data_IF_756808849953
#
_entry.id   IF_756808849953
#
_cell.length_a   1.000
_cell.length_b   1.000
_cell.length_c   1.000
_cell.angle_alpha   90.00
_cell.angle_beta   90.00
_cell.angle_gamma   90.00
#
_symmetry.space_group_name_H-M   'P 1'
#
loop_
_entity.id
_entity.type
_entity.pdbx_description
1 polymer ?
#
# COMPACT_ATOMS: atom_id res chain seq x y z
N UNK A 1 12.36 -31.80 -5.18
CA UNK A 1 13.05 -31.88 -3.88
C UNK A 1 12.15 -31.09 -3.13
N UNK A 2 12.67 -29.64 -3.50
CA UNK A 2 12.22 -28.44 -2.40
C UNK A 2 11.30 -28.15 -2.17
N UNK A 3 9.49 -28.85 -2.68
CA UNK A 3 8.05 -29.07 -2.00
C UNK A 3 8.18 -29.95 -0.57
N UNK A 4 8.97 -30.99 -0.53
CA UNK A 4 8.96 -31.27 0.60
C UNK A 4 9.66 -31.33 1.30
N UNK A 5 10.50 -30.23 1.30
CA UNK A 5 11.43 -30.24 2.76
C UNK A 5 10.57 -29.24 3.22
N UNK A 6 9.71 -28.06 2.93
CA UNK A 6 8.75 -26.83 3.65
C UNK A 6 7.87 -27.49 4.12
N UNK A 7 7.39 -28.64 3.54
CA UNK A 7 6.17 -29.10 4.60
C UNK A 7 6.88 -29.80 6.04
N UNK A 8 7.92 -30.53 5.82
CA UNK A 8 8.60 -31.12 6.75
C UNK A 8 9.28 -30.31 7.92
N UNK A 9 9.49 -28.79 7.66
CA UNK A 9 9.61 -27.91 8.94
C UNK A 9 8.49 -27.48 9.56
N UNK A 10 7.52 -27.39 9.11
CA UNK A 10 6.38 -27.15 9.66
C UNK A 10 5.56 -27.95 10.28
N UNK A 11 6.30 -29.30 10.23
CA UNK A 11 5.51 -30.58 10.98
C UNK A 11 6.75 -31.03 11.57
N UNK A 12 7.83 -30.73 12.10
CA UNK A 12 8.87 -31.18 13.05
C UNK A 12 8.46 -30.79 14.19
N UNK A 13 7.98 -29.63 14.15
CA UNK A 13 7.96 -28.47 15.43
C UNK A 13 6.41 -29.42 16.16
N UNK A 14 5.53 -29.56 15.38
CA UNK A 14 4.64 -30.55 16.00
C UNK A 14 4.79 -32.39 16.30
N UNK A 15 5.97 -32.97 15.99
CA UNK A 15 6.35 -34.43 16.33
C UNK A 15 7.07 -34.60 17.61
N UNK A 16 7.81 -33.27 18.21
CA UNK A 16 8.26 -33.76 19.22
C UNK A 16 7.84 -34.04 20.59
N UNK A 17 6.44 -33.62 20.85
CA UNK A 17 5.85 -34.35 22.57
C UNK A 17 4.03 -34.48 21.93
N UNK A 18 4.06 -35.91 22.07
CA UNK A 18 2.66 -36.10 22.40
C UNK A 18 2.44 -36.33 23.44
N UNK A 19 1.28 -35.28 23.95
CA UNK A 19 -0.10 -35.81 25.09
C UNK A 19 0.34 -35.16 26.13
N UNK A 20 -0.33 -33.80 26.49
CA UNK A 20 -0.92 -32.95 27.54
C UNK A 20 -1.51 -32.15 27.18
N UNK A 21 -2.48 -31.59 27.41
CA UNK A 21 -3.37 -29.92 27.39
C UNK A 21 -2.17 -28.97 27.78
N UNK A 22 -1.37 -28.77 28.57
CA UNK A 22 -0.04 -27.80 28.92
C UNK A 22 0.91 -27.46 27.52
N UNK A 23 1.16 -29.10 27.41
CA UNK A 23 2.09 -29.02 26.03
C UNK A 23 1.45 -28.08 24.29
N UNK A 24 0.12 -28.52 24.35
CA UNK A 24 -0.99 -27.07 23.53
C UNK A 24 -1.00 -25.67 23.81
N UNK A 25 -1.03 -25.39 25.39
CA UNK A 25 -0.90 -24.22 25.06
C UNK A 25 0.56 -23.29 24.82
N UNK A 26 1.34 -24.05 25.62
CA UNK A 26 2.43 -24.32 25.07
C UNK A 26 2.97 -23.78 23.63
N UNK A 27 2.76 -24.47 22.76
CA UNK A 27 2.71 -24.54 21.31
C UNK A 27 2.12 -23.15 20.54
N UNK A 28 0.66 -22.73 21.23
CA UNK A 28 0.09 -21.81 20.91
C UNK A 28 0.93 -20.69 20.81
N UNK A 29 1.48 -20.35 22.59
CA UNK A 29 2.09 -19.09 23.05
C UNK A 29 3.30 -18.69 21.97
N UNK A 30 4.34 -20.21 21.87
CA UNK A 30 5.67 -20.17 21.15
C UNK A 30 4.88 -19.80 19.67
N UNK A 31 4.22 -20.33 18.86
CA UNK A 31 4.18 -19.75 17.58
C UNK A 31 3.47 -18.31 17.69
N UNK A 32 2.63 -17.78 18.53
CA UNK A 32 2.00 -16.67 18.34
C UNK A 32 3.37 -15.83 18.36
N UNK A 33 3.87 -15.91 19.38
CA UNK A 33 5.63 -15.17 19.48
C UNK A 33 6.46 -15.14 18.58
N UNK A 34 6.48 -16.01 17.60
CA UNK A 34 7.16 -16.36 17.21
C UNK A 34 6.88 -15.48 15.50
N UNK A 35 5.61 -15.46 15.20
CA UNK A 35 5.06 -14.43 14.14
C UNK A 35 5.07 -13.19 14.79
N UNK A 36 5.13 -12.26 16.42
CA UNK A 36 5.31 -11.42 16.83
C UNK A 36 3.86 -11.26 17.03
N UNK A 37 2.89 -12.26 17.38
CA UNK A 37 2.06 -11.38 18.55
C UNK A 37 2.71 -11.48 20.01
N UNK A 38 1.79 -10.23 20.76
CA UNK A 38 2.79 -10.58 22.16
C UNK A 38 2.13 -10.98 22.85
N UNK A 39 2.76 -11.19 24.31
CA UNK A 39 1.73 -12.08 25.27
C UNK A 39 0.36 -11.43 25.90
N UNK A 40 -0.35 -12.05 25.60
CA UNK A 40 -1.76 -11.86 25.64
C UNK A 40 -2.26 -11.80 27.29
N UNK A 41 -1.97 -12.76 27.73
CA UNK A 41 -2.56 -13.22 28.65
C UNK A 41 -1.72 -14.37 29.20
N UNK A 42 -1.72 -15.13 30.62
CA UNK A 42 -0.51 -16.13 31.36
C UNK A 42 -1.59 -17.48 31.47
N UNK A 43 -2.93 -17.68 31.25
CA UNK A 43 -3.82 -18.47 31.47
C UNK A 43 -4.21 -18.53 30.56
N UNK A 44 -4.97 -20.32 30.05
CA UNK A 44 -5.58 -20.73 28.63
C UNK A 44 -7.02 -20.84 29.14
N UNK A 45 -7.60 -19.47 29.33
CA UNK A 45 -8.91 -19.57 29.52
C UNK A 45 -9.42 -18.77 28.06
N UNK A 46 -11.04 -18.96 27.71
CA UNK A 46 -11.76 -19.11 26.42
C UNK A 46 -11.23 -17.43 25.86
N UNK A 47 -11.05 -16.09 26.54
CA UNK A 47 -11.12 -15.03 26.41
C UNK A 47 -9.74 -14.69 25.45
N UNK A 48 -8.93 -15.44 26.53
CA UNK A 48 -7.18 -15.45 26.22
C UNK A 48 -7.11 -16.57 25.16
N UNK A 49 -7.50 -16.95 24.59
CA UNK A 49 -7.25 -18.17 23.45
C UNK A 49 -8.09 -17.00 22.41
N UNK A 50 -8.94 -16.53 22.77
CA UNK A 50 -9.57 -15.61 21.60
C UNK A 50 -9.13 -14.73 21.15
N UNK A 51 -8.14 -14.06 21.76
CA UNK A 51 -7.36 -13.10 21.62
C UNK A 51 -6.53 -13.53 20.85
N UNK A 52 -5.56 -14.44 21.49
CA UNK A 52 -4.65 -15.40 20.18
C UNK A 52 -4.87 -15.41 19.18
N UNK A 53 -6.08 -16.31 18.86
CA UNK A 53 -6.81 -16.84 17.54
C UNK A 53 -7.12 -14.89 16.78
N UNK A 54 -7.84 -14.67 16.91
CA UNK A 54 -8.13 -12.94 16.58
C UNK A 54 -6.42 -12.17 15.95
N UNK A 55 -5.44 -12.48 16.73
CA UNK A 55 -4.48 -11.90 16.39
C UNK A 55 -3.69 -12.65 15.61
N UNK A 56 -3.72 -14.36 15.40
CA UNK A 56 -2.93 -14.69 14.69
C UNK A 56 -4.09 -14.45 12.77
N UNK A 57 -5.15 -14.73 13.40
CA UNK A 57 -5.88 -14.30 12.15
C UNK A 57 -5.64 -13.32 11.48
N UNK A 58 -6.01 -12.44 12.15
CA UNK A 58 -6.71 -11.34 11.48
C UNK A 58 -5.42 -9.63 12.20
N UNK A 59 -4.19 -9.92 13.10
CA UNK A 59 -3.20 -9.64 13.07
C UNK A 59 -3.95 -8.37 14.01
N UNK A 60 -3.11 -7.02 14.23
CA UNK A 60 -3.24 -6.06 15.08
C UNK A 60 -3.36 -4.47 13.74
N UNK A 61 -4.13 -3.54 13.96
CA UNK A 61 -3.61 -2.32 12.91
C UNK A 61 -2.02 -2.04 12.94
N UNK A 62 -1.46 -1.99 12.06
CA UNK A 62 0.24 -1.33 11.98
C UNK A 62 0.47 -0.03 12.19
N UNK A 63 1.61 -0.07 12.79
CA UNK A 63 1.63 0.80 13.84
C UNK A 63 2.10 2.62 13.38
N UNK A 64 2.48 2.46 12.12
CA UNK A 64 2.29 3.82 11.48
C UNK A 64 0.90 4.09 10.80
N UNK A 65 -0.18 3.24 10.77
CA UNK A 65 -1.16 3.77 10.24
C UNK A 65 -1.72 5.40 10.78
N UNK A 66 -2.11 6.05 9.75
CA UNK A 66 -2.33 7.79 10.12
C UNK A 66 -4.06 7.63 10.13
N UNK A 67 -4.24 6.80 8.82
CA UNK A 67 -6.07 7.07 8.72
C UNK A 67 -6.92 5.54 8.09
N UNK A 68 -7.48 5.43 8.82
CA UNK A 68 -8.37 3.95 8.52
C UNK A 68 -9.92 4.43 8.07
N UNK A 69 -9.91 4.42 6.67
CA UNK A 69 -11.05 4.75 5.50
C UNK A 69 -12.21 3.36 4.99
N UNK A 70 -11.57 2.31 5.95
CA UNK A 70 -11.81 0.92 5.02
C UNK A 70 -12.36 0.07 6.55
N UNK A 71 -13.90 -0.20 6.08
CA UNK A 71 -14.60 -0.87 7.32
C UNK A 71 -13.69 -1.89 7.73
N UNK A 72 -13.27 -2.65 8.93
CA UNK A 72 -12.58 -4.06 9.30
C UNK A 72 -13.75 -4.94 9.49
N UNK A 73 -13.59 -6.31 9.26
CA UNK A 73 -14.62 -7.32 9.72
C UNK A 73 -13.62 -8.26 10.28
N UNK A 74 -13.90 -8.90 11.37
CA UNK A 74 -13.48 -10.19 11.69
C UNK A 74 -14.83 -11.10 11.95
N UNK A 75 -14.16 -12.13 11.51
CA UNK A 75 -15.29 -13.45 11.68
C UNK A 75 -15.37 -13.89 13.43
N UNK A 76 -16.15 -13.24 13.90
CA UNK A 76 -16.30 -13.85 15.43
C UNK A 76 -16.33 -15.12 15.72
N UNK A 77 -17.49 -15.79 14.67
CA UNK A 77 -18.20 -16.37 14.53
C UNK A 77 -17.27 -17.91 14.59
N UNK A 78 -16.11 -17.28 13.51
CA UNK A 78 -15.10 -18.44 12.99
C UNK A 78 -14.05 -18.66 13.88
N UNK A 79 -13.98 -17.31 15.14
CA UNK A 79 -12.64 -17.15 16.42
C UNK A 79 -13.27 -18.06 17.27
N UNK A 80 -14.52 -17.95 17.67
CA UNK A 80 -15.39 -18.42 18.95
C UNK A 80 -15.36 -20.16 18.61
N UNK A 81 -15.65 -20.76 17.29
CA UNK A 81 -15.55 -21.85 16.86
C UNK A 81 -14.26 -22.47 17.11
N UNK A 82 -13.00 -22.17 16.79
CA UNK A 82 -11.78 -22.64 16.91
C UNK A 82 -11.51 -22.10 18.44
N UNK A 83 -11.55 -21.25 18.61
CA UNK A 83 -11.52 -21.32 20.43
C UNK A 83 -12.19 -22.74 21.42
N UNK A 84 -13.37 -22.91 21.02
CA UNK A 84 -13.87 -24.30 21.63
C UNK A 84 -13.07 -25.26 21.26
N UNK A 85 -12.82 -25.58 19.92
CA UNK A 85 -12.21 -26.78 19.34
C UNK A 85 -10.60 -27.05 20.56
N UNK A 86 -9.79 -25.37 20.08
CA UNK A 86 -8.89 -26.17 21.09
C UNK A 86 -9.15 -26.19 22.73
N UNK A 87 -10.03 -25.51 22.96
CA UNK A 87 -10.41 -25.94 24.66
C UNK A 87 -11.16 -27.49 24.92
N UNK A 88 -11.55 -27.75 23.86
CA UNK A 88 -12.38 -29.47 24.08
C UNK A 88 -11.08 -30.06 23.53
N UNK A 89 -9.72 -30.03 23.41
CA UNK A 89 -8.46 -31.01 23.18
C UNK A 89 -8.33 -30.58 21.66
N UNK A 90 -8.79 -30.50 21.19
CA UNK A 90 -8.24 -30.67 19.18
C UNK A 90 -6.82 -30.05 19.56
N UNK A 91 -6.22 -31.21 18.64
CA UNK A 91 -4.42 -30.46 19.02
C UNK A 91 -3.97 -29.31 18.06
N UNK A 92 -3.19 -28.56 18.74
CA UNK A 92 -2.35 -27.14 18.03
C UNK A 92 -2.39 -27.04 16.27
N UNK A 93 -1.80 -28.50 16.16
CA UNK A 93 -1.23 -28.47 14.40
C UNK A 93 -2.68 -28.52 13.78
N UNK A 94 -3.55 -29.52 14.07
CA UNK A 94 -4.79 -29.60 13.40
C UNK A 94 -5.42 -28.09 13.46
N UNK A 95 -5.39 -26.93 13.80
CA UNK A 95 -5.46 -26.08 14.09
C UNK A 95 -4.79 -25.04 13.32
N UNK A 96 -4.08 -25.26 13.15
CA UNK A 96 -2.84 -23.99 12.62
C UNK A 96 -3.19 -23.71 11.04
N UNK A 97 -3.69 -24.79 10.33
CA UNK A 97 -3.81 -24.54 9.06
C UNK A 97 -5.40 -23.56 8.81
N UNK A 98 -5.71 -23.90 9.65
CA UNK A 98 -7.21 -23.30 9.78
C UNK A 98 -7.20 -21.83 10.22
N UNK A 99 -5.86 -21.49 11.03
CA UNK A 99 -5.76 -20.13 11.84
C UNK A 99 -4.99 -19.54 10.83
N UNK A 100 -3.93 -19.97 10.17
CA UNK A 100 -3.09 -19.59 9.37
C UNK A 100 -3.32 -18.89 8.04
N UNK A 101 -3.13 -17.91 7.46
CA UNK A 101 -3.60 -17.06 6.32
C UNK A 101 -2.94 -18.14 4.75
N UNK A 102 -3.63 -18.21 4.08
CA UNK A 102 -3.35 -18.73 3.09
C UNK A 102 -2.53 -18.15 1.70
N UNK A 103 -2.47 -17.12 1.96
CA UNK A 103 -1.84 -16.13 1.45
C UNK A 103 -0.12 -16.20 1.10
N UNK A 104 0.32 -16.91 -0.33
CA UNK A 104 1.75 -17.30 -0.58
C UNK A 104 2.97 -16.50 0.08
N UNK A 105 2.44 -15.34 -0.13
CA UNK A 105 3.23 -14.44 0.11
C UNK A 105 3.91 -14.27 1.98
N UNK A 106 2.58 -14.19 2.53
CA UNK A 106 2.42 -14.56 4.25
C UNK A 106 3.43 -15.83 4.08
N UNK A 107 3.05 -17.09 3.77
CA UNK A 107 3.62 -18.31 4.00
C UNK A 107 4.90 -18.36 3.72
N UNK A 108 5.88 -18.05 2.76
CA UNK A 108 6.54 -17.57 2.63
C UNK A 108 7.59 -16.84 3.27
N UNK A 109 6.94 -15.50 3.55
CA UNK A 109 7.54 -14.94 5.02
C UNK A 109 7.64 -15.51 6.31
N UNK A 110 6.36 -16.16 6.96
CA UNK A 110 6.53 -17.21 7.95
C UNK A 110 7.63 -17.68 8.25
N UNK A 111 8.30 -18.76 6.55
CA UNK A 111 9.06 -19.56 6.54
C UNK A 111 10.47 -18.74 6.79
N UNK A 112 10.59 -17.68 6.28
CA UNK A 112 11.71 -17.16 6.55
C UNK A 112 11.97 -16.71 7.58
N UNK A 113 10.84 -16.34 8.48
CA UNK A 113 10.98 -15.40 10.28
C UNK A 113 11.29 -17.06 10.68
N UNK A 114 10.80 -18.12 10.68
CA UNK A 114 11.13 -19.45 11.26
C UNK A 114 12.25 -19.63 11.31
N UNK A 115 13.21 -19.60 9.85
CA UNK A 115 14.55 -20.18 9.79
C UNK A 115 15.34 -18.68 10.78
N UNK A 116 15.24 -17.80 10.61
CA UNK A 116 15.67 -16.25 10.63
C UNK A 116 15.81 -16.73 12.40
N UNK A 117 14.86 -17.07 13.33
CA UNK A 117 14.68 -17.59 14.33
C UNK A 117 15.54 -18.95 15.48
N UNK A 118 15.69 -19.81 13.78
CA UNK A 118 16.91 -20.82 14.34
C UNK A 118 17.95 -20.84 14.34
N UNK A 119 18.60 -20.14 13.47
CA UNK A 119 20.08 -19.75 13.00
C UNK A 119 20.43 -18.64 13.57
N UNK A 120 19.94 -18.07 14.57
CA UNK A 120 20.04 -16.61 15.35
C UNK A 120 20.68 -15.86 14.09
N UNK A 121 20.40 -15.60 13.06
CA UNK A 121 21.09 -15.00 11.89
C UNK A 121 20.15 -13.65 10.98
N UNK A 122 19.80 -12.79 11.10
CA UNK A 122 19.22 -12.14 9.95
C UNK A 122 20.07 -11.08 8.97
N UNK A 123 21.23 -11.12 9.04
CA UNK A 123 22.21 -9.98 8.50
C UNK A 123 21.63 -8.52 8.86
N UNK A 124 23.13 -7.89 8.96
CA UNK A 124 23.25 -6.62 9.69
C UNK A 124 22.01 -5.46 9.53
N UNK A 125 20.91 -5.51 8.53
CA UNK A 125 20.16 -4.65 8.39
C UNK A 125 18.69 -4.96 8.83
N UNK A 126 18.44 -6.54 9.08
CA UNK A 126 17.03 -6.52 9.25
C UNK A 126 16.96 -6.82 11.02
N UNK A 127 15.65 -6.26 11.74
CA UNK A 127 15.59 -7.23 12.97
C UNK A 127 14.30 -8.06 12.58
N UNK A 128 14.19 -8.68 13.57
CA UNK A 128 13.22 -9.84 13.84
C UNK A 128 11.75 -9.14 14.19
N UNK A 129 11.87 -7.98 14.97
CA UNK A 129 10.56 -7.23 15.10
C UNK A 129 10.56 -6.41 13.59
N UNK A 130 10.90 -6.46 12.42
CA UNK A 130 10.50 -5.72 11.02
C UNK A 130 9.84 -7.06 10.42
N UNK A 131 10.59 -7.73 10.89
CA UNK A 131 9.67 -9.28 10.08
C UNK A 131 8.24 -9.66 10.43
N UNK A 132 8.40 -9.14 12.10
CA UNK A 132 7.22 -9.67 12.70
C UNK A 132 6.05 -8.45 12.69
N UNK A 133 6.27 -7.37 11.98
CA UNK A 133 5.49 -6.55 11.78
C UNK A 133 5.41 -6.57 10.28
N UNK A 134 5.77 -6.85 9.26
CA UNK A 134 5.51 -7.15 8.11
C UNK A 134 4.51 -8.62 8.13
N UNK A 135 4.65 -9.41 8.81
CA UNK A 135 3.87 -10.51 9.09
C UNK A 135 2.46 -10.25 9.63
N UNK A 136 2.39 -9.00 10.44
CA UNK A 136 1.47 -8.55 11.08
C UNK A 136 0.25 -7.85 9.89
N UNK A 137 1.52 -6.88 9.13
CA UNK A 137 0.68 -6.46 8.18
C UNK A 137 -0.20 -7.47 6.92
N UNK A 138 0.29 -8.33 6.75
CA UNK A 138 -0.05 -9.83 6.05
C UNK A 138 -1.66 -9.95 6.77
N UNK A 139 -1.30 -10.75 8.08
CA UNK A 139 -2.21 -11.25 8.97
C UNK A 139 -4.10 -9.53 8.73
N UNK A 140 -3.42 -8.64 9.06
CA UNK A 140 -3.96 -7.43 9.10
C UNK A 140 -5.14 -7.38 8.23
N UNK A 141 -4.63 -7.28 6.41
CA UNK A 141 -5.46 -7.42 5.19
C UNK A 141 -6.53 -8.81 5.13
N UNK A 142 -6.52 -9.49 6.41
CA UNK A 142 -7.19 -10.15 6.25
C UNK A 142 -8.36 -9.79 7.22
N UNK A 143 -8.57 -8.62 7.48
CA UNK A 143 -9.73 -7.76 7.90
C UNK A 143 -10.70 -7.11 6.70
N UNK A 144 -10.06 -7.02 5.61
CA UNK A 144 -10.61 -5.86 4.90
C UNK A 144 -11.35 -6.94 3.45
N UNK A 145 -12.66 -7.40 3.49
CA UNK A 145 -13.41 -8.63 2.81
C UNK A 145 -13.88 -7.82 1.51
N UNK A 146 -12.85 -7.88 0.82
CA UNK A 146 -12.86 -7.46 -0.40
C UNK A 146 -12.79 -8.48 -1.92
N UNK A 147 -13.70 -8.33 -2.85
CA UNK A 147 -12.80 -9.08 -4.31
C UNK A 147 -11.76 -8.32 -5.08
N UNK A 148 -11.09 -7.62 -4.67
CA UNK A 148 -10.35 -6.74 -5.32
C UNK A 148 -10.01 -5.85 -4.52
N UNK A 149 -8.19 -5.61 -3.99
CA UNK A 149 -7.85 -4.62 -3.46
C UNK A 149 -6.38 -4.23 -3.98
N UNK A 150 -6.01 -3.08 -3.96
CA UNK A 150 -5.07 -2.31 -4.23
C UNK A 150 -4.12 -1.93 -3.07
N UNK A 151 -2.80 -2.82 -3.28
CA UNK A 151 -2.32 -2.85 -1.93
C UNK A 151 -0.67 -1.78 -2.60
N UNK A 152 -0.40 -1.13 -1.98
CA UNK A 152 1.29 -0.32 -2.46
C UNK A 152 1.89 -0.31 -0.92
N UNK A 153 3.16 -1.09 -1.32
CA UNK A 153 3.97 -0.81 -0.17
C UNK A 153 5.39 0.01 -0.54
N UNK A 154 5.40 1.08 0.58
CA UNK A 154 6.45 2.23 0.42
C UNK A 154 7.74 1.91 0.05
N UNK A 155 8.14 0.69 1.15
CA UNK A 155 9.58 0.90 0.57
C UNK A 155 10.45 0.03 -0.45
N UNK A 156 8.91 -1.28 -1.09
CA UNK A 156 9.43 -1.72 -2.22
C UNK A 156 8.83 -1.06 -3.55
N UNK A 157 8.21 0.21 -2.83
CA UNK A 157 7.68 1.09 -4.32
C UNK A 157 7.35 0.47 -5.31
N UNK A 158 6.34 -1.00 -5.23
CA UNK A 158 5.53 -1.48 -5.57
C UNK A 158 3.89 -1.01 -5.04
N UNK A 159 3.04 -1.75 -6.26
CA UNK A 159 1.88 -1.55 -5.92
C UNK A 159 1.19 -3.03 -6.69
N UNK A 160 0.22 -3.67 -6.13
CA UNK A 160 0.06 -4.75 -6.47
C UNK A 160 -1.39 -4.67 -6.14
N UNK A 161 -2.63 -5.53 -7.38
CA UNK A 161 -3.61 -5.49 -6.81
C UNK A 161 -4.09 -7.25 -6.78
N UNK A 162 -4.52 -7.46 -5.53
CA UNK A 162 -5.04 -8.71 -4.77
C UNK A 162 -6.72 -8.93 -5.34
N UNK A 163 -6.64 -10.47 -5.27
CA UNK A 163 -8.00 -10.92 -5.31
C UNK A 163 -8.80 -11.27 -3.94
N UNK A 164 -9.60 -11.97 -3.76
CA UNK A 164 -10.05 -12.21 -2.53
C UNK A 164 -9.32 -13.41 -1.72
N UNK A 165 -8.61 -14.28 -2.51
CA UNK A 165 -7.58 -15.58 -1.95
C UNK A 165 -6.74 -14.99 -1.62
N UNK A 166 -5.90 -13.13 -1.74
CA UNK A 166 -4.65 -12.41 -1.57
C UNK A 166 -3.87 -13.06 -2.70
N UNK A 167 -4.48 -13.50 -4.12
CA UNK A 167 -3.53 -13.73 -5.12
C UNK A 167 -3.26 -12.39 -5.85
N UNK A 168 -1.80 -12.19 -6.31
CA UNK A 168 -1.49 -11.49 -7.37
C UNK A 168 -2.09 -11.46 -8.84
N UNK A 169 -2.92 -10.51 -9.07
CA UNK A 169 -3.59 -10.43 -10.10
C UNK A 169 -3.32 -9.34 -11.47
N UNK A 170 -2.41 -8.88 -10.67
CA UNK A 170 -1.52 -7.27 -11.33
C UNK A 170 -0.67 -6.37 -10.15
N UNK A 171 0.69 -6.60 -10.82
CA UNK A 171 1.65 -5.57 -10.13
C UNK A 171 2.28 -4.50 -11.26
N UNK A 172 2.56 -3.13 -10.23
CA UNK A 172 3.27 -1.94 -11.41
C UNK A 172 4.61 -1.64 -10.11
N UNK A 173 5.22 -0.90 -10.93
CA UNK A 173 5.96 -0.33 -10.38
C UNK A 173 5.37 1.00 -10.11
N UNK A 174 5.87 1.66 -8.71
CA UNK A 174 5.39 2.95 -8.12
C UNK A 174 6.53 3.66 -7.77
N UNK A 175 6.18 5.09 -7.83
CA UNK A 175 7.03 6.24 -7.47
C UNK A 175 6.03 7.09 -6.31
N UNK A 176 6.68 6.98 -4.72
CA UNK A 176 6.40 7.37 -3.42
C UNK A 176 7.02 8.94 -2.70
N UNK A 177 6.27 8.91 -2.21
CA UNK A 177 6.86 10.68 -1.77
C UNK A 177 8.24 9.90 -0.84
N UNK A 178 8.72 11.63 -1.44
CA UNK A 178 10.55 11.52 -0.66
C UNK A 178 10.20 11.36 0.83
N UNK A 179 11.23 11.26 1.50
CA UNK A 179 11.52 11.18 3.19
C UNK A 179 10.91 12.74 3.49
N UNK A 180 11.21 13.86 2.87
CA UNK A 180 11.01 15.26 3.25
C UNK A 180 9.29 15.32 3.10
N UNK A 181 8.70 14.82 2.08
CA UNK A 181 7.00 14.60 1.71
C UNK A 181 7.05 13.15 1.78
N UNK A 182 7.02 12.76 2.79
CA UNK A 182 6.48 10.82 3.18
C UNK A 182 5.03 10.79 2.21
N UNK A 183 4.72 9.58 1.34
CA UNK A 183 3.21 9.07 1.27
C UNK A 183 2.78 8.31 2.70
N UNK A 184 1.73 8.91 3.78
CA UNK A 184 1.11 8.70 4.49
C UNK A 184 0.90 7.29 4.07
N UNK A 185 0.60 5.93 5.49
CA UNK A 185 -0.02 5.35 5.66
C UNK A 185 -1.18 5.39 5.83
N UNK A 186 -2.10 4.89 4.89
CA UNK A 186 -3.87 4.94 4.87
C UNK A 186 -4.56 3.86 4.24
N UNK A 187 -5.48 3.46 5.01
CA UNK A 187 -6.23 2.60 3.89
C UNK A 187 -8.18 3.69 3.51
N UNK A 188 -8.54 3.87 2.20
CA UNK A 188 -9.52 4.13 1.63
C UNK A 188 -10.25 3.45 0.22
N UNK A 189 -10.85 4.15 -0.24
CA UNK A 189 -11.25 3.66 -1.53
C UNK A 189 -11.01 4.41 -2.66
N UNK A 190 -10.97 3.78 -3.71
CA UNK A 190 -10.79 4.57 -4.75
C UNK A 190 -12.16 4.35 -5.81
N UNK A 191 -13.11 5.41 -5.59
CA UNK A 191 -14.37 5.44 -6.30
C UNK A 191 -14.29 5.77 -8.07
N UNK A 192 -12.96 6.29 -8.45
CA UNK A 192 -13.46 6.85 -9.86
C UNK A 192 -11.98 7.00 -10.08
N UNK A 193 -11.65 7.17 -11.53
CA UNK A 193 -10.64 7.21 -12.77
C UNK A 193 -11.11 8.65 -13.23
N UNK A 194 -9.93 9.90 -13.43
CA UNK A 194 -10.12 11.15 -14.22
C UNK A 194 -9.65 10.64 -15.42
N UNK A 195 -9.75 10.81 -16.48
CA UNK A 195 -9.14 10.88 -18.08
C UNK A 195 -8.73 12.17 -18.06
N UNK A 196 -7.57 12.37 -18.56
CA UNK A 196 -6.93 13.86 -18.85
C UNK A 196 -7.02 15.14 -17.77
N UNK A 197 -6.75 14.62 -16.33
CA UNK A 197 -6.77 15.33 -15.24
C UNK A 197 -5.94 16.83 -15.20
N UNK A 198 -6.88 17.86 -15.35
CA UNK A 198 -5.98 19.24 -14.78
C UNK A 198 -5.49 18.53 -13.56
N UNK A 199 -3.42 19.12 -13.33
CA UNK A 199 -3.39 18.96 -12.18
C UNK A 199 -3.02 20.67 -11.12
N UNK A 200 -4.07 20.59 -10.59
CA UNK A 200 -4.04 21.58 -9.63
C UNK A 200 -2.79 21.55 -8.68
N UNK A 201 -2.23 22.64 -9.15
CA UNK A 201 -1.06 22.67 -8.01
C UNK A 201 -1.16 23.04 -6.63
N UNK A 202 -0.36 22.38 -5.81
CA UNK A 202 -1.15 22.17 -4.16
C UNK A 202 -0.15 23.47 -3.80
N UNK A 203 -0.85 24.09 -2.90
CA UNK A 203 -0.16 25.60 -2.80
C UNK A 203 1.18 25.43 -2.02
N UNK A 204 1.66 24.39 -1.23
CA UNK A 204 3.26 24.27 -1.19
C UNK A 204 3.82 24.06 -1.76
N UNK A 205 3.82 23.50 -3.45
CA UNK A 205 4.71 23.69 -4.50
C UNK A 205 4.45 25.16 -5.38
N UNK A 206 3.22 25.45 -5.18
CA UNK A 206 2.97 26.77 -5.98
C UNK A 206 4.31 27.93 -5.21
N UNK A 207 4.39 27.65 -3.94
CA UNK A 207 4.71 28.44 -2.87
C UNK A 207 6.61 28.51 -2.85
N UNK A 208 6.86 27.35 -2.99
CA UNK A 208 8.22 26.97 -2.36
C UNK A 208 8.76 26.82 -3.70
N UNK A 209 8.50 26.20 -4.96
CA UNK A 209 8.92 25.78 -6.07
C UNK A 209 8.68 26.29 -7.67
N UNK A 210 7.43 26.50 -7.74
CA UNK A 210 7.02 27.80 -8.97
C UNK A 210 6.91 29.24 -8.86
N UNK A 211 6.39 29.68 -7.58
CA UNK A 211 6.78 31.13 -7.93
C UNK A 211 8.02 31.80 -7.76
N UNK A 212 8.85 30.90 -6.59
CA UNK A 212 10.20 31.49 -7.62
C UNK A 212 10.93 31.47 -8.69
N UNK A 213 10.27 30.02 -9.69
CA UNK A 213 10.89 30.84 -10.92
C UNK A 213 9.58 31.17 -11.50
N UNK A 214 8.74 31.22 -11.12
CA UNK A 214 7.86 32.20 -12.69
C UNK A 214 8.19 33.48 -12.16
N UNK A 215 8.62 34.35 -10.89
CA UNK A 215 8.79 35.29 -10.58
C UNK A 215 10.53 35.77 -11.67
N UNK A 216 11.35 34.63 -11.69
CA UNK A 216 12.47 35.34 -12.71
C UNK A 216 11.99 35.49 -14.25
N UNK A 217 10.91 34.38 -14.48
CA UNK A 217 10.69 34.93 -16.06
C UNK A 217 8.97 34.29 -16.22
N UNK A 218 8.15 35.15 -16.00
CA UNK A 218 6.61 34.53 -15.97
C UNK A 218 6.10 33.97 -17.27
N UNK A 219 6.46 34.39 -18.27
CA UNK A 219 5.68 34.58 -19.71
C UNK A 219 6.46 32.46 -19.93
N UNK A 220 7.72 32.57 -20.14
CA UNK A 220 8.44 31.62 -20.14
C UNK A 220 8.31 30.11 -19.04
N UNK A 221 8.21 30.36 -17.96
CA UNK A 221 7.62 29.40 -17.41
C UNK A 221 6.53 28.79 -16.86
N UNK A 222 5.66 29.78 -17.10
CA UNK A 222 3.68 29.48 -17.23
C UNK A 222 3.61 28.82 -18.48
N UNK A 223 4.75 29.08 -20.06
CA UNK A 223 4.40 28.31 -21.43
C UNK A 223 4.95 27.26 -21.21
N UNK A 224 5.61 27.16 -20.84
CA UNK A 224 6.88 25.89 -20.26
C UNK A 224 6.54 25.04 -19.80
N UNK A 225 5.34 25.00 -18.82
CA UNK A 225 5.26 24.69 -18.07
C UNK A 225 3.42 23.76 -18.27
N UNK A 226 2.85 24.76 -19.72
CA UNK A 226 1.13 24.95 -19.48
C UNK A 226 0.68 24.98 -18.42
N UNK A 227 1.08 25.92 -17.61
CA UNK A 227 0.45 26.36 -16.34
C UNK A 227 -0.54 27.49 -16.98
N UNK A 228 -1.72 27.72 -16.07
CA UNK A 228 -3.09 28.51 -16.26
C UNK A 228 -2.92 29.16 -14.88
N UNK A 229 -2.93 30.68 -14.86
CA UNK A 229 -3.50 30.94 -13.20
C UNK A 229 -5.00 31.39 -12.98
N UNK A 230 -5.38 30.85 -12.12
CA UNK A 230 -6.68 30.27 -11.80
C UNK A 230 -7.15 31.41 -10.22
N UNK A 231 -8.11 32.42 -10.29
CA UNK A 231 -9.11 33.12 -9.72
C UNK A 231 -9.52 32.41 -8.28
N UNK A 232 -9.84 32.70 -7.55
CA UNK A 232 -10.96 32.67 -6.48
C UNK A 232 -12.19 32.20 -6.96
N UNK A 233 -12.60 32.45 -8.03
CA UNK A 233 -13.98 32.20 -9.08
C UNK A 233 -13.84 31.03 -9.43
N UNK A 234 -12.46 30.57 -9.87
CA UNK A 234 -12.29 29.39 -10.53
C UNK A 234 -11.63 29.79 -12.04
N UNK A 235 -11.89 31.20 -12.57
CA UNK A 235 -11.64 31.63 -14.08
C UNK A 235 -10.17 32.01 -14.14
N UNK A 236 -9.87 31.73 -15.05
CA UNK A 236 -8.33 32.36 -15.61
C UNK A 236 -8.17 33.36 -15.87
N UNK A 237 -7.11 33.90 -15.49
CA UNK A 237 -6.56 35.40 -15.62
C UNK A 237 -5.11 35.33 -16.51
N UNK A 238 -5.01 36.50 -16.56
CA UNK A 238 -4.18 37.01 -17.73
C UNK A 238 -3.12 36.91 -17.11
N UNK A 239 -2.00 36.07 -17.14
CA UNK A 239 -0.83 36.36 -16.52
C UNK A 239 0.14 38.05 -16.65
N UNK A 240 -0.58 38.49 -17.91
CA UNK A 240 0.49 39.96 -17.66
C UNK A 240 -0.46 40.76 -16.07
N UNK A 241 -1.45 40.56 -16.16
CA UNK A 241 -2.35 41.89 -15.24
C UNK A 241 -1.76 41.32 -13.83
N UNK A 242 -1.23 39.97 -13.58
CA UNK A 242 -0.63 39.66 -12.03
C UNK A 242 0.60 40.29 -11.20
N UNK A 243 0.44 41.13 -10.56
CA UNK A 243 1.98 41.59 -9.70
C UNK A 243 2.55 40.54 -8.80
N UNK A 244 3.17 39.70 -9.83
CA UNK A 244 4.15 38.44 -9.10
C UNK A 244 5.14 38.97 -8.28
N UNK A 245 5.54 40.01 -8.07
CA UNK A 245 6.37 40.50 -6.71
C UNK A 245 5.56 40.42 -5.13
N UNK A 246 3.85 40.24 -5.70
CA UNK A 246 3.24 39.70 -4.16
C UNK A 246 3.93 38.48 -3.22
N UNK A 247 4.05 39.08 -2.27
CA UNK A 247 4.45 37.43 -1.52
C UNK A 247 4.22 36.73 -1.52
N UNK A 248 4.59 35.64 -0.95
CA UNK A 248 3.61 33.97 -1.30
C UNK A 248 2.94 33.86 -0.22
N UNK A 249 2.86 33.93 0.73
CA UNK A 249 1.78 34.15 1.73
C UNK A 249 0.46 34.87 1.17
N UNK A 250 0.63 36.19 0.87
CA UNK A 250 -0.19 36.96 0.23
C UNK A 250 -0.94 36.57 -1.22
N UNK A 251 -0.21 35.56 -1.96
CA UNK A 251 -0.28 35.37 -3.44
C UNK A 251 -2.27 34.87 -3.43
N UNK A 252 -2.48 35.10 -4.39
CA UNK A 252 -4.20 35.21 -3.90
C UNK A 252 -4.55 34.12 -5.09
N UNK A 253 -3.53 33.38 -5.90
CA UNK A 253 -4.52 32.61 -7.10
C UNK A 253 -3.59 31.45 -6.84
N UNK A 254 -4.71 30.73 -7.86
CA UNK A 254 -3.96 29.07 -7.87
C UNK A 254 -3.27 28.78 -9.24
N UNK A 255 -2.38 27.83 -9.31
CA UNK A 255 -2.00 27.40 -10.57
C UNK A 255 -2.58 26.15 -11.12
N UNK A 256 -2.75 25.85 -12.49
CA UNK A 256 -3.49 24.79 -12.86
C UNK A 256 -2.17 24.65 -14.11
N UNK A 257 -2.16 22.81 -13.99
CA UNK A 257 -1.69 22.74 -15.36
C UNK A 257 -3.35 21.65 -16.13
N UNK A 258 -2.67 22.57 -17.37
CA UNK A 258 -3.34 22.16 -18.55
C UNK A 258 -3.13 20.36 -18.56
N UNK A 259 -4.39 19.90 -19.25
CA UNK A 259 -4.50 18.57 -19.86
C UNK A 259 -3.38 18.35 -20.95
N UNK A 260 -3.04 17.18 -21.21
CA UNK A 260 -2.11 16.50 -22.46
C UNK A 260 -0.82 15.80 -21.63
N UNK A 261 -0.07 15.12 -22.46
CA UNK A 261 0.85 14.64 -22.08
C UNK A 261 2.08 14.91 -20.96
N UNK A 262 2.10 16.44 -21.25
CA UNK A 262 3.04 17.03 -20.43
C UNK A 262 2.91 17.62 -18.93
N UNK A 263 1.62 17.02 -18.66
CA UNK A 263 0.85 17.10 -16.99
C UNK A 263 1.49 16.56 -16.05
N UNK A 264 2.00 16.47 -15.22
CA UNK A 264 2.86 16.36 -14.25
C UNK A 264 1.92 15.04 -14.18
N UNK A 265 0.70 14.72 -14.01
CA UNK A 265 -0.22 13.81 -13.45
C UNK A 265 -0.46 12.74 -14.47
N UNK A 266 0.27 13.05 -15.91
CA UNK A 266 -0.22 12.37 -17.06
C UNK A 266 -1.29 12.11 -17.81
N UNK A 267 -1.77 11.52 -18.16
CA UNK A 267 -3.44 11.40 -18.62
C UNK A 267 -4.44 10.63 -17.82
N UNK A 268 -3.95 9.81 -16.69
CA UNK A 268 -4.56 9.12 -15.92
C UNK A 268 -4.76 9.38 -14.56
N UNK A 269 -5.65 9.72 -13.61
CA UNK A 269 -5.59 9.94 -12.55
C UNK A 269 -7.06 9.00 -11.78
N UNK A 270 -6.40 8.46 -10.59
CA UNK A 270 -7.06 7.68 -9.44
C UNK A 270 -7.61 8.16 -8.81
N UNK A 271 -8.64 8.74 -8.53
CA UNK A 271 -9.15 9.39 -7.02
C UNK A 271 -9.40 8.55 -5.95
N UNK A 272 -9.02 8.85 -4.88
CA UNK A 272 -8.70 8.32 -3.30
C UNK A 272 -9.49 9.24 -2.10
N UNK A 273 -10.52 8.22 -1.43
CA UNK A 273 -11.57 8.92 -0.62
C UNK A 273 -10.65 8.88 0.59
N UNK A 274 -9.63 10.07 0.81
CA UNK A 274 -8.69 9.96 2.00
C UNK A 274 -9.18 11.24 2.62
N UNK A 275 -8.42 11.81 3.96
CA UNK A 275 -8.45 12.91 3.97
C UNK A 275 -7.39 13.47 3.88
N UNK A 276 -6.20 13.00 3.31
CA UNK A 276 -4.86 13.36 2.66
C UNK A 276 -5.02 14.19 0.94
N UNK A 277 -4.48 14.82 0.41
CA UNK A 277 -4.93 15.54 -0.81
C UNK A 277 -3.77 14.66 -2.11
N UNK A 278 -4.12 12.87 -1.56
CA UNK A 278 -3.21 12.07 -1.85
C UNK A 278 -4.16 10.92 -3.26
N UNK A 279 -3.44 10.69 -3.82
CA UNK A 279 -3.79 10.05 -5.19
C UNK A 279 -3.18 9.42 -6.11
N UNK A 280 -3.35 8.09 -6.72
CA UNK A 280 -2.48 7.73 -7.60
C UNK A 280 -2.96 8.19 -8.74
N UNK A 281 -1.61 8.69 -9.90
CA UNK A 281 -1.89 9.30 -11.35
C UNK A 281 -0.83 8.40 -12.21
N UNK A 282 -0.66 8.95 -13.65
CA UNK A 282 0.69 8.65 -14.48
C UNK A 282 1.02 9.72 -14.83
N UNK A 283 2.32 9.86 -15.32
CA UNK A 283 3.39 10.86 -15.09
C UNK A 283 3.78 11.02 -16.63
N UNK A 284 4.13 12.04 -16.97
CA UNK A 284 5.22 12.76 -17.96
C UNK A 284 6.63 11.83 -17.98
N UNK A 285 6.74 11.84 -17.00
CA UNK A 285 8.52 11.24 -16.75
C UNK A 285 8.50 10.16 -16.47
N UNK A 286 7.99 9.18 -17.42
CA UNK A 286 8.59 8.20 -17.12
C UNK A 286 9.60 7.14 -16.84
N UNK A 287 10.69 7.88 -17.02
CA UNK A 287 11.84 7.21 -16.90
C UNK A 287 12.16 7.38 -15.54
N UNK A 288 11.63 7.16 -15.15
CA UNK A 288 11.96 7.57 -13.38
C UNK A 288 11.40 6.31 -12.44
N UNK A 289 10.93 5.16 -13.21
CA UNK A 289 10.49 3.97 -12.77
C UNK A 289 10.90 2.61 -13.10
N UNK A 290 12.60 3.09 -13.98
CA UNK A 290 13.46 2.65 -14.24
C UNK A 290 14.58 2.80 -12.72
N UNK A 291 14.41 3.36 -12.04
CA UNK A 291 15.66 3.88 -11.00
C UNK A 291 14.93 2.98 -10.01
N UNK A 292 15.84 2.55 -9.09
CA UNK A 292 15.88 1.56 -7.81
C UNK A 292 15.40 2.49 -6.60
N UNK A 293 15.62 3.72 -6.20
CA UNK A 293 15.01 4.40 -5.70
C UNK A 293 14.14 5.30 -6.09
N UNK A 294 12.35 4.82 -5.53
CA UNK A 294 11.44 5.47 -6.30
C UNK A 294 10.52 6.86 -5.45
N UNK A 295 11.57 6.84 -4.60
CA UNK A 295 10.84 7.43 -3.21
C UNK A 295 10.89 9.17 -3.68
N UNK A 296 10.35 9.93 -4.65
CA UNK A 296 10.92 11.14 -5.25
C UNK A 296 9.27 11.91 -5.23
N UNK A 297 8.44 12.11 -5.08
CA UNK A 297 7.17 12.57 -5.39
C UNK A 297 6.82 13.50 -4.42
N UNK A 298 5.87 14.41 -4.27
CA UNK A 298 5.71 14.99 -3.52
C UNK A 298 4.30 14.61 -2.31
N UNK A 299 4.14 13.34 -2.22
CA UNK A 299 3.32 12.00 -1.11
C UNK A 299 2.24 11.11 -2.26
N UNK A 300 2.15 12.04 -3.67
CA UNK A 300 1.11 11.80 -4.36
C UNK A 300 1.81 10.07 -4.79
N UNK A 301 1.04 9.05 -5.47
CA UNK A 301 1.81 7.73 -5.72
C UNK A 301 1.66 7.68 -7.38
N UNK A 302 2.85 7.60 -8.35
CA UNK A 302 2.93 7.65 -9.69
C UNK A 302 2.69 6.25 -9.91
N UNK A 303 1.96 5.71 -11.03
CA UNK A 303 1.85 4.20 -11.11
C UNK A 303 2.67 4.35 -13.16
N UNK A 304 3.27 3.03 -12.84
CA UNK A 304 3.85 2.66 -14.00
C UNK A 304 3.12 1.98 -15.20
N UNK A 305 1.76 1.77 -14.86
CA UNK A 305 1.06 0.73 -15.68
C UNK A 305 -0.45 1.59 -15.48
N UNK A 306 -0.51 2.79 -15.98
CA UNK A 306 -2.05 3.43 -15.46
C UNK A 306 -3.09 2.92 -16.15
N UNK A 307 -2.94 2.68 -17.46
CA UNK A 307 -3.95 2.25 -18.30
C UNK A 307 -4.47 0.36 -18.19
N UNK A 308 -3.70 -0.41 -17.61
CA UNK A 308 -3.59 -1.80 -17.66
C UNK A 308 -4.28 -1.59 -16.30
N UNK A 309 -3.60 -0.92 -14.99
CA UNK A 309 -4.68 -0.46 -13.70
C UNK A 309 -6.08 -0.24 -13.77
N UNK A 310 -6.47 0.88 -14.66
CA UNK A 310 -7.28 1.44 -15.07
C UNK A 310 -8.74 0.53 -15.58
N UNK A 311 -8.09 -0.63 -16.61
CA UNK A 311 -8.83 -1.44 -17.16
C UNK A 311 -9.11 -3.00 -16.08
N UNK A 312 -8.14 -3.11 -15.65
CA UNK A 312 -8.57 -4.24 -14.49
C UNK A 312 -9.72 -3.50 -13.43
N UNK A 313 -9.81 -2.16 -12.92
CA UNK A 313 -10.53 -1.41 -11.93
C UNK A 313 -11.59 -1.32 -12.42
N UNK A 314 -11.71 -1.48 -13.90
CA UNK A 314 -13.25 -0.83 -14.64
C UNK A 314 -13.65 -2.53 -15.09
N UNK A 315 -13.01 -3.38 -14.91
CA UNK A 315 -13.21 -4.56 -15.61
C UNK A 315 -13.73 -4.81 -16.80
N UNK A 316 -12.91 -3.94 -17.74
CA UNK A 316 -13.49 -3.98 -19.75
C UNK A 316 -11.96 -3.24 -19.88
N UNK A 317 -11.91 -3.68 -20.89
CA UNK A 317 -10.37 -3.03 -21.88
C UNK A 317 -11.12 -1.51 -22.50
N UNK A 318 -10.93 -0.03 -21.92
CA UNK A 318 -10.97 0.70 -22.26
C UNK A 318 -10.18 1.67 -22.99
N UNK A 319 -8.44 1.54 -22.41
CA UNK A 319 -7.33 1.83 -22.83
C UNK A 319 -6.54 0.89 -23.60
N UNK A 320 -6.55 1.04 -24.97
CA UNK A 320 -5.69 0.57 -25.57
C UNK A 320 -3.78 0.65 -25.32
N UNK A 321 -3.10 -0.37 -25.98
CA UNK A 321 -1.54 -0.11 -25.85
C UNK A 321 -0.66 0.61 -25.92
N UNK A 322 -1.60 2.07 -27.14
CA UNK A 322 -1.25 3.37 -26.94
C UNK A 322 -1.68 4.47 -26.70
N UNK A 323 -2.31 4.64 -25.78
CA UNK A 323 -3.31 5.29 -24.85
C UNK A 323 -2.47 5.94 -24.20
N UNK A 324 -0.92 5.80 -23.47
CA UNK A 324 -0.41 6.67 -23.02
C UNK A 324 0.53 7.55 -23.94
N UNK A 325 0.51 7.20 -24.74
CA UNK A 325 1.02 8.20 -25.88
C UNK A 325 1.09 8.79 -26.96
N UNK A 326 -0.84 8.46 -27.38
CA UNK A 326 -1.42 9.16 -28.20
C UNK A 326 -2.11 9.97 -27.09
N UNK A 327 -1.18 11.60 -27.49
CA UNK A 327 -1.40 12.64 -26.31
C UNK A 327 -2.77 13.68 -27.32
N UNK A 328 -4.31 13.30 -26.79
CA UNK A 328 -4.83 14.40 -27.05
C UNK A 328 -4.29 15.88 -26.33
N UNK A 329 -4.13 17.21 -26.98
CA UNK A 329 -3.90 17.99 -26.42
C UNK A 329 -5.18 19.05 -26.14
N UNK A 330 -5.27 19.22 -25.05
CA UNK A 330 -6.62 20.18 -24.83
C UNK A 330 -7.89 19.47 -24.54
N UNK A 331 -7.71 18.17 -24.19
CA UNK A 331 -8.80 17.08 -23.87
C UNK A 331 -9.18 17.82 -22.46
N UNK A 332 -10.96 18.03 -22.46
CA UNK A 332 -11.34 18.17 -21.04
C UNK A 332 -11.89 16.95 -20.00
N UNK A 333 -10.96 17.16 -19.17
CA UNK A 333 -11.44 15.86 -18.29
C UNK A 333 -12.55 15.42 -17.94
N UNK A 334 -12.65 13.85 -17.84
CA UNK A 334 -13.40 13.02 -17.96
C UNK A 334 -13.33 12.25 -16.89
N UNK A 335 -14.53 12.04 -15.77
CA UNK A 335 -14.49 11.48 -14.59
C UNK A 335 -14.80 9.95 -15.15
N UNK A 336 -14.98 8.77 -15.03
CA UNK A 336 -15.53 7.85 -14.66
C UNK A 336 -15.26 7.14 -13.66
N UNK A 337 -16.96 6.63 -12.86
CA UNK A 337 -16.93 5.73 -12.05
C UNK A 337 -16.62 4.71 -12.33
N UNK A 338 -16.00 3.76 -10.97
CA UNK A 338 -15.58 2.52 -11.25
C UNK A 338 -16.93 1.62 -10.62
N UNK A 339 -17.52 0.44 -11.94
CA UNK A 339 -18.77 -0.29 -10.95
C UNK A 339 -18.99 -0.43 -9.73
N UNK A 340 -17.51 -0.71 -8.52
CA UNK A 340 -17.50 -0.80 -7.15
C UNK A 340 -15.90 0.25 -6.61
N UNK A 341 -16.56 0.79 -5.50
CA UNK A 341 -15.15 1.31 -5.18
C UNK A 341 -14.31 0.53 -4.79
N UNK A 342 -12.95 0.43 -5.04
CA UNK A 342 -11.83 -0.62 -4.79
C UNK A 342 -11.38 -0.11 -3.34
N UNK A 343 -11.08 -1.25 -2.71
CA UNK A 343 -10.13 -0.83 -1.65
C UNK A 343 -9.06 -0.59 -1.92
N UNK A 344 -8.25 1.03 -1.48
CA UNK A 344 -6.50 0.78 -1.09
C UNK A 344 -6.62 0.89 -0.09
N UNK A 345 -5.18 0.12 0.01
CA UNK A 345 -4.61 0.10 1.28
C UNK A 345 -2.56 0.20 0.80
N UNK A 346 -2.58 1.45 1.75
CA UNK A 346 -0.71 1.87 1.87
C UNK A 346 -0.24 1.39 2.97
N UNK A 347 0.51 0.88 2.70
CA UNK A 347 1.23 -0.46 3.77
C UNK A 347 2.78 0.12 3.41
N UNK A 348 3.98 -0.28 4.53
CA UNK A 348 5.05 0.03 4.96
C UNK A 348 5.75 -0.85 5.32
N UNK A 349 6.09 -1.68 4.49
CA UNK A 349 6.79 -3.41 5.24
C UNK A 349 8.02 -3.31 4.23
N UNK A 350 9.23 -3.31 5.28
CA UNK A 350 10.81 -3.26 5.04
C UNK A 350 10.90 -4.84 3.82
N UNK A 351 10.51 -5.69 4.73
CA UNK A 351 10.24 -7.37 4.09
C UNK A 351 9.27 -7.20 2.61
N UNK A 352 9.59 -7.83 1.91
CA UNK A 352 8.41 -8.17 0.64
C UNK A 352 9.04 -9.42 -0.28
N UNK A 353 8.27 -9.60 -1.13
CA UNK A 353 8.68 -11.29 -2.16
C UNK A 353 8.45 -10.34 -3.46
N UNK A 354 9.62 -10.10 -4.32
CA UNK A 354 9.81 -9.33 -5.25
C UNK A 354 9.04 -10.21 -6.91
N UNK A 355 9.22 -9.87 -7.87
CA UNK A 355 8.34 -10.39 -9.05
C UNK A 355 8.80 -11.95 -9.71
N UNK A 356 10.47 -12.03 -9.14
CA UNK A 356 10.86 -13.73 -9.04
C UNK A 356 10.29 -14.19 -8.13
N UNK A 357 9.71 -14.29 -6.96
CA UNK A 357 9.86 -14.77 -5.75
C UNK A 357 10.52 -14.94 -4.98
N UNK A 358 11.38 -13.97 -4.89
CA UNK A 358 13.10 -14.17 -4.03
C UNK A 358 12.29 -13.01 -2.91
N UNK A 359 12.75 -13.17 -1.59
CA UNK A 359 12.72 -12.47 -0.74
C UNK A 359 13.62 -11.10 -0.68
N UNK A 360 13.19 -9.83 -0.32
CA UNK A 360 13.67 -8.84 -0.62
C UNK A 360 13.76 -7.97 0.40
N UNK A 361 14.75 -7.31 0.95
CA UNK A 361 14.94 -6.45 1.88
C UNK A 361 15.11 -4.97 1.36
N UNK A 362 13.68 -4.18 1.47
CA UNK A 362 14.02 -2.55 1.10
C UNK A 362 14.09 -1.82 1.93
N UNK A 363 15.63 -1.14 2.03
CA UNK A 363 15.98 -0.46 2.56
C UNK A 363 14.69 1.31 1.88
N UNK A 364 14.91 1.88 3.66
CA UNK A 364 13.33 2.98 3.38
C UNK A 364 14.22 4.09 3.85
N UNK A 365 14.06 5.24 3.48
CA UNK A 365 14.69 7.07 3.99
C UNK A 365 13.68 7.64 4.73
N UNK A 366 12.65 6.59 4.94
CA UNK A 366 11.30 6.79 5.76
C UNK A 366 12.00 6.84 7.33
N UNK A 367 12.12 7.99 8.39
CA UNK A 367 12.63 7.29 9.45
C UNK A 367 11.09 7.18 10.14
N UNK A 368 11.72 5.96 10.99
CA UNK A 368 10.45 5.57 11.86
C UNK A 368 9.89 6.12 12.68
#
# INVERSE_FOLDING_TARGET
>A
MIRILLAIFLFLSCYLTQGQPVGEWFRLRQHAHDIGVDSLCAQPDSACVTRYFAQIVYGRTPRRMRYQGLPEVIDSVRIARLTRQFLGGTDWCSLLDSLESHDRRYRQLTAYCMRCLVDDYMGDSLTIEQVQETLNAYRWLNRFRAETRVIVNIPSAMLRVSDRRGNTVFSSRVVVGKPSTPTPLFTAYIPSVVIYPYWNVPRSITVRELLPKIRKNPAATLNAMNLQVINAKGQEVDPKTINWATPANAFPYRLRQSTGCDNALGVLKFNVSSPYDIYLHDTNARQVFARENRQLSHGCIRVEKPDALANLLLGYARFGADYLTSCAKNASPKTVLLPKKIPVIILYNVLDIDEAGAIRVYRSGYRP
#
